data_IF_835486723040
#
_entry.id   IF_835486723040
#
_cell.length_a   1.000
_cell.length_b   1.000
_cell.length_c   1.000
_cell.angle_alpha   90.00
_cell.angle_beta   90.00
_cell.angle_gamma   90.00
#
_symmetry.space_group_name_H-M   'P 1'
#
loop_
_entity.id
_entity.type
_entity.pdbx_description
1 polymer ?
#
# COMPACT_ATOMS: atom_id res chain seq x y z
N UNK A 1 -17.24 5.93 3.19
CA UNK A 1 -16.54 7.18 2.79
C UNK A 1 -15.54 8.11 3.67
N UNK A 2 -14.19 8.66 2.68
CA UNK A 2 -13.60 9.48 3.43
C UNK A 2 -13.99 10.69 3.40
N UNK A 3 -13.29 11.08 4.83
CA UNK A 3 -13.23 12.69 4.89
C UNK A 3 -12.61 13.97 4.09
N UNK A 4 -13.28 15.12 3.72
CA UNK A 4 -12.39 16.28 3.27
C UNK A 4 -10.63 15.76 3.20
N UNK A 5 -10.36 15.70 4.58
CA UNK A 5 -9.14 16.36 4.86
C UNK A 5 -8.20 14.73 3.92
N UNK A 6 -8.81 13.51 4.38
CA UNK A 6 -8.05 12.61 3.47
C UNK A 6 -8.18 12.37 2.37
N UNK A 7 -9.68 12.75 1.60
CA UNK A 7 -9.61 12.69 0.30
C UNK A 7 -8.48 13.96 -0.51
N UNK A 8 -8.29 14.94 0.26
CA UNK A 8 -7.47 15.96 -0.13
C UNK A 8 -5.81 15.06 0.03
N UNK A 9 -5.51 14.20 1.37
CA UNK A 9 -4.40 13.55 1.19
C UNK A 9 -4.40 12.59 -0.17
N UNK A 10 -5.04 12.01 0.13
CA UNK A 10 -5.23 10.93 -1.48
C UNK A 10 -4.76 11.54 -2.84
N UNK A 11 -5.50 12.89 -2.96
CA UNK A 11 -5.38 13.75 -4.24
C UNK A 11 -3.76 13.67 -4.38
N UNK A 12 -3.44 14.08 -3.22
CA UNK A 12 -1.72 14.81 -3.42
C UNK A 12 -0.76 13.68 -3.77
N UNK A 13 -1.64 12.19 -3.05
CA UNK A 13 0.18 11.06 -2.34
C UNK A 13 -0.58 10.03 -3.71
N UNK A 14 -1.06 10.46 -4.32
CA UNK A 14 -2.10 9.14 -4.88
C UNK A 14 -0.69 8.74 -6.49
N UNK A 15 -0.90 10.53 -7.14
CA UNK A 15 -0.06 10.23 -8.14
C UNK A 15 1.68 10.43 -7.96
N UNK A 16 2.13 9.98 -6.56
CA UNK A 16 3.31 10.11 -6.23
C UNK A 16 4.30 8.77 -6.93
N UNK A 17 5.63 8.96 -7.26
CA UNK A 17 6.37 8.06 -8.32
C UNK A 17 5.92 6.51 -7.49
N UNK A 18 6.39 5.90 -6.26
CA UNK A 18 6.20 5.04 -4.84
C UNK A 18 4.65 4.99 -5.27
N UNK A 19 3.62 5.47 -5.42
CA UNK A 19 2.24 5.04 -4.97
C UNK A 19 1.71 4.32 -6.65
N UNK A 20 2.49 5.30 -7.79
CA UNK A 20 2.71 4.40 -9.66
C UNK A 20 3.40 3.27 -9.18
N UNK A 21 4.64 3.11 -8.70
CA UNK A 21 4.96 1.74 -8.80
C UNK A 21 4.41 0.78 -8.29
N UNK A 22 3.47 1.65 -6.68
CA UNK A 22 3.08 0.28 -6.27
C UNK A 22 1.72 -0.58 -6.95
N UNK A 23 1.16 0.85 -7.90
CA UNK A 23 0.26 0.45 -8.42
C UNK A 23 0.07 -1.18 -9.78
N UNK A 24 1.53 -0.96 -9.79
CA UNK A 24 1.72 -2.17 -10.82
C UNK A 24 1.88 -3.02 -10.12
N UNK A 25 1.88 -3.39 -9.09
CA UNK A 25 1.57 -4.80 -8.18
C UNK A 25 0.82 -4.79 -7.82
N UNK A 26 0.06 -4.16 -7.13
CA UNK A 26 -1.23 -4.03 -6.42
C UNK A 26 -2.26 -3.08 -7.16
N UNK A 27 -3.81 -3.89 -7.92
CA UNK A 27 -4.60 -3.68 -9.03
C UNK A 27 -5.23 -2.33 -8.16
N UNK A 28 -4.82 -1.16 -8.59
CA UNK A 28 -6.30 -0.34 -8.24
C UNK A 28 -7.10 -0.31 -8.49
N UNK A 29 -7.65 -0.58 -9.34
CA UNK A 29 -9.37 -1.07 -10.10
C UNK A 29 -9.97 -2.03 -9.21
N UNK A 30 -9.32 -2.54 -8.33
CA UNK A 30 -9.64 -3.72 -7.22
C UNK A 30 -10.08 -2.98 -6.03
N UNK A 31 -9.95 -2.12 -5.50
CA UNK A 31 -9.53 -0.49 -4.18
C UNK A 31 -10.57 -0.31 -3.94
N UNK A 32 -11.21 0.08 -3.14
CA UNK A 32 -12.25 1.01 -2.51
C UNK A 32 -11.58 2.23 -2.33
N UNK A 33 -12.29 3.51 -1.97
CA UNK A 33 -11.58 4.67 -2.18
C UNK A 33 -11.03 5.03 -0.83
N UNK A 34 -11.46 4.33 0.48
CA UNK A 34 -11.09 4.07 1.78
C UNK A 34 -9.74 3.03 1.80
N UNK A 35 -9.38 1.89 0.96
CA UNK A 35 -8.72 1.38 0.73
C UNK A 35 -7.37 2.09 0.09
N UNK A 36 -7.77 2.27 -0.92
CA UNK A 36 -6.50 3.58 -1.69
C UNK A 36 -5.61 3.99 -0.55
N UNK A 37 -6.96 4.95 0.03
CA UNK A 37 -6.28 5.91 1.24
C UNK A 37 -5.42 5.51 2.18
N UNK A 38 -5.63 3.95 3.09
CA UNK A 38 -5.27 3.41 3.98
C UNK A 38 -3.77 3.00 3.66
N UNK A 39 -3.67 2.33 1.58
CA UNK A 39 -2.74 1.82 1.07
C UNK A 39 -1.60 2.91 0.64
N UNK A 40 -2.36 4.11 0.36
CA UNK A 40 -1.39 5.72 0.00
C UNK A 40 -0.97 5.80 1.68
N UNK A 41 -1.41 5.82 2.60
CA UNK A 41 -0.57 5.96 3.57
C UNK A 41 0.23 5.29 4.32
N UNK A 42 -0.10 4.01 4.19
CA UNK A 42 1.01 3.02 5.05
C UNK A 42 2.48 2.97 3.41
N UNK A 43 1.70 2.87 2.57
CA UNK A 43 3.14 3.11 1.69
C UNK A 43 4.11 4.22 1.81
N UNK A 44 3.35 5.66 2.12
CA UNK A 44 4.16 6.63 2.79
C UNK A 44 5.06 6.29 3.82
N UNK A 45 4.33 5.83 4.88
CA UNK A 45 5.04 5.00 6.40
C UNK A 45 6.18 4.38 5.78
N UNK A 46 6.42 3.25 4.78
CA UNK A 46 7.15 2.32 4.81
C UNK A 46 7.82 2.88 3.59
N UNK A 47 7.97 3.98 2.90
CA UNK A 47 8.98 4.44 2.50
C UNK A 47 9.80 5.57 3.20
N UNK A 48 9.13 6.31 4.53
CA UNK A 48 10.24 6.83 5.63
C UNK A 48 10.58 6.13 6.29
N UNK A 49 10.04 5.06 6.44
CA UNK A 49 11.06 4.18 7.32
C UNK A 49 12.44 3.64 6.35
N UNK A 50 12.36 3.69 4.93
CA UNK A 50 13.00 2.78 4.75
C UNK A 50 14.44 3.31 4.18
N UNK A 51 13.96 5.28 4.00
CA UNK A 51 14.50 6.38 4.02
C UNK A 51 15.65 6.44 5.27
N UNK A 52 15.26 6.43 6.52
CA UNK A 52 15.66 6.54 7.76
C UNK A 52 16.35 5.62 7.75
N UNK A 53 16.31 3.93 7.82
CA UNK A 53 17.42 2.69 7.63
C UNK A 53 18.35 3.14 6.78
N UNK A 54 17.96 3.63 5.70
CA UNK A 54 19.31 3.51 4.33
C UNK A 54 20.50 4.71 5.29
N UNK A 55 19.35 6.14 5.55
CA UNK A 55 19.96 7.03 6.23
C UNK A 55 21.33 6.82 7.41
N UNK A 56 20.92 5.53 8.12
CA UNK A 56 21.27 5.35 9.60
C UNK A 56 22.15 4.65 9.16
N UNK A 57 21.81 3.41 8.91
CA UNK A 57 22.94 2.11 8.67
C UNK A 57 23.68 2.46 7.57
N UNK A 58 23.83 2.94 6.42
CA UNK A 58 24.53 3.42 5.11
C UNK A 58 25.66 3.99 5.58
N UNK A 59 25.47 4.39 5.70
CA UNK A 59 26.73 5.59 6.44
C UNK A 59 27.75 4.86 7.87
N UNK A 60 27.49 4.05 8.17
CA UNK A 60 28.08 2.68 9.64
C UNK A 60 28.70 1.94 8.65
N UNK A 61 28.37 1.68 7.26
CA UNK A 61 29.02 0.46 6.40
C UNK A 61 28.27 -0.98 6.29
N UNK A 62 26.79 -0.90 7.20
CA UNK A 62 26.13 -1.62 7.32
C UNK A 62 25.32 -1.86 5.70
N UNK A 63 26.14 -2.19 4.91
CA UNK A 63 25.27 -2.80 3.88
C UNK A 63 24.63 -3.94 3.98
N UNK A 64 24.36 -4.83 4.17
CA UNK A 64 23.75 -6.32 4.31
C UNK A 64 22.40 -5.79 5.05
N UNK A 65 22.55 -5.19 6.29
CA UNK A 65 21.36 -4.82 7.55
C UNK A 65 20.50 -4.06 6.62
N UNK A 66 21.66 -2.66 5.56
CA UNK A 66 20.57 -1.92 5.31
C UNK A 66 19.91 -2.82 4.30
N UNK A 67 19.92 -3.63 3.60
CA UNK A 67 19.53 -4.07 2.12
C UNK A 67 18.02 -5.05 3.32
N UNK A 68 18.54 -5.83 4.01
CA UNK A 68 17.66 -6.63 4.82
C UNK A 68 16.54 -5.89 5.55
N UNK A 69 16.90 -4.57 5.85
CA UNK A 69 15.64 -3.89 6.68
C UNK A 69 14.65 -3.05 6.07
N UNK A 70 16.26 -2.89 5.02
CA UNK A 70 15.03 -1.91 3.68
C UNK A 70 13.96 -2.53 2.28
N UNK A 71 14.14 -3.98 2.19
CA UNK A 71 14.02 -4.65 1.79
C UNK A 71 12.82 -5.58 1.94
N UNK A 72 13.32 -6.00 3.54
CA UNK A 72 12.33 -7.13 4.01
C UNK A 72 10.60 -6.58 4.18
N UNK A 73 10.68 -5.91 4.78
CA UNK A 73 9.29 -4.77 4.85
C UNK A 73 8.75 -4.41 3.99
N UNK A 74 9.14 -3.93 2.73
CA UNK A 74 8.84 -3.55 1.71
C UNK A 74 7.98 -4.52 0.91
N UNK A 75 8.73 -5.98 1.16
CA UNK A 75 8.59 -7.00 0.08
C UNK A 75 6.49 -7.81 1.29
N UNK A 76 6.92 -7.61 2.75
CA UNK A 76 5.78 -8.19 3.51
C UNK A 76 4.67 -7.24 3.04
N UNK A 77 5.40 -5.97 3.03
CA UNK A 77 4.04 -4.68 2.85
C UNK A 77 2.97 -5.24 1.90
N UNK A 78 4.13 -5.44 0.30
CA UNK A 78 3.16 -5.83 -1.00
C UNK A 78 2.50 -6.64 -0.81
N UNK A 79 3.40 -7.83 -0.74
CA UNK A 79 2.83 -9.33 -0.76
C UNK A 79 1.06 -9.52 0.03
N UNK A 80 1.33 -8.70 1.09
CA UNK A 80 0.01 -8.59 1.95
C UNK A 80 -1.18 -7.93 1.21
N UNK A 81 -0.70 -7.01 0.52
CA UNK A 81 -1.42 -6.28 -0.25
C UNK A 81 -2.17 -6.74 -1.17
N UNK A 82 -1.36 -8.00 -1.75
CA UNK A 82 -1.87 -8.74 -3.27
C UNK A 82 -2.23 -9.94 -2.85
N UNK A 83 -2.09 -10.53 -1.76
CA UNK A 83 -2.69 -11.61 -0.71
C UNK A 83 -4.50 -11.37 -0.83
N UNK A 84 -4.24 -9.88 -0.26
CA UNK A 84 -5.72 -9.09 0.05
C UNK A 84 -6.80 -8.96 -1.12
N UNK A 85 -6.25 -8.53 -2.07
CA UNK A 85 -6.89 -8.50 -3.22
C UNK A 85 -6.97 -9.89 -4.07
N UNK A 86 -6.14 -10.60 -3.73
CA UNK A 86 -6.74 -12.15 -4.28
C UNK A 86 -7.74 -12.76 -3.46
N UNK A 87 -7.89 -12.62 -2.29
CA UNK A 87 -8.62 -13.15 -1.56
C UNK A 87 -9.88 -12.58 -1.43
N UNK A 88 -10.09 -10.93 -2.25
CA UNK A 88 -11.41 -10.17 -2.59
C UNK A 88 -11.80 -10.28 -3.72
N UNK A 89 -10.70 -10.58 -4.86
CA UNK A 89 -11.31 -11.45 -6.03
C UNK A 89 -12.07 -12.60 -5.65
N UNK A 90 -11.48 -13.55 -5.44
CA UNK A 90 -11.83 -14.94 -4.96
C UNK A 90 -13.07 -15.25 -4.16
N UNK A 91 -13.80 -14.16 -3.20
CA UNK A 91 -15.12 -14.00 -2.66
C UNK A 91 -16.09 -12.99 -3.82
N UNK A 92 -16.59 -13.38 -4.80
CA UNK A 92 -17.49 -13.02 -5.25
C UNK A 92 -18.70 -12.43 -4.34
N UNK A 93 -18.45 -11.30 -4.49
CA UNK A 93 -19.97 -10.74 -3.52
C UNK A 93 -20.90 -11.87 -4.03
N UNK A 94 -21.98 -11.84 -2.45
CA UNK A 94 -22.95 -13.06 -2.70
C UNK A 94 -23.94 -11.79 -2.72
N UNK A 95 -24.33 -11.96 -4.29
CA UNK A 95 -25.25 -10.88 -4.51
C UNK A 95 -26.52 -10.86 -3.82
N UNK A 96 -26.56 -9.89 -2.48
CA UNK A 96 -28.37 -9.86 -2.42
C UNK A 96 -28.55 -9.41 -3.49
N UNK A 97 -29.35 -10.19 -4.07
CA UNK A 97 -30.25 -10.15 -5.15
C UNK A 97 -31.45 -10.83 -5.11
N UNK A 98 -32.52 -10.05 -4.94
CA UNK A 98 -33.81 -11.09 -4.34
C UNK A 98 -34.35 -11.67 -3.23
N UNK A 99 -34.80 -11.05 -2.19
CA UNK A 99 -36.31 -10.86 -1.18
C UNK A 99 -36.69 -9.73 -1.04
N UNK A 100 -38.05 -10.04 -0.93
CA UNK A 100 -39.01 -8.62 -0.42
C UNK A 100 -38.93 -7.57 -1.65
N UNK A 101 -39.66 -7.61 -2.77
CA UNK A 101 -41.14 -7.44 -2.23
C UNK A 101 -42.11 -7.42 -1.10
#
# INVERSE_FOLDING_TARGET
MLTEAQERQLERRENSFFMLWLYKRVRKELLSEYERYILCRDCFRISIYTLAVISLLLPLGLFLETALFAVIPNVVFITKWRDYLQQKSLQPVKKSVDKYR
#
